data_IF_128454493046
#
_entry.id   IF_128454493046
#
_cell.length_a   1.000
_cell.length_b   1.000
_cell.length_c   1.000
_cell.angle_alpha   90.00
_cell.angle_beta   90.00
_cell.angle_gamma   90.00
#
_symmetry.space_group_name_H-M   'P 1'
#
loop_
_entity.id
_entity.type
_entity.pdbx_description
1 polymer ?
#
# COMPACT_ATOMS: atom_id res chain seq x y z
N UNK A 1 47.89 53.80 31.88
CA UNK A 1 46.53 53.35 32.54
C UNK A 1 45.64 53.83 31.16
N UNK A 2 44.76 53.16 30.88
CA UNK A 2 44.18 51.82 31.06
C UNK A 2 44.18 50.96 29.88
N UNK A 3 44.56 50.02 29.16
CA UNK A 3 44.11 49.05 28.14
C UNK A 3 42.55 48.59 28.95
N UNK A 4 41.63 48.68 28.20
CA UNK A 4 40.09 47.92 28.24
C UNK A 4 40.14 46.92 27.34
N UNK A 5 39.87 45.66 26.70
CA UNK A 5 39.62 44.87 25.62
C UNK A 5 38.38 44.62 25.97
N UNK A 6 37.44 45.08 24.41
CA UNK A 6 36.09 45.04 24.30
C UNK A 6 35.81 43.44 23.87
N UNK A 7 35.49 42.60 25.28
CA UNK A 7 35.09 41.55 25.08
C UNK A 7 33.83 41.51 24.50
N UNK A 8 33.82 40.60 22.93
CA UNK A 8 32.53 40.76 22.35
C UNK A 8 32.67 39.23 22.57
N UNK A 9 30.91 39.34 23.59
CA UNK A 9 30.46 38.04 23.37
C UNK A 9 29.90 37.61 22.66
N UNK A 10 30.48 36.35 21.96
CA UNK A 10 29.69 35.08 21.03
C UNK A 10 28.45 34.57 21.70
N UNK A 11 27.16 35.45 21.32
CA UNK A 11 26.29 35.16 21.49
C UNK A 11 26.26 33.67 20.65
N UNK A 12 26.66 32.62 21.22
CA UNK A 12 26.28 31.33 20.79
C UNK A 12 24.64 30.89 20.52
N UNK A 13 23.69 31.86 19.73
CA UNK A 13 22.36 31.46 19.25
C UNK A 13 22.57 29.63 19.49
N UNK A 14 21.64 29.48 19.99
CA UNK A 14 21.36 28.20 20.25
C UNK A 14 20.46 27.03 19.17
N UNK A 15 21.94 26.76 17.85
CA UNK A 15 21.41 25.87 17.29
C UNK A 15 20.78 24.87 17.38
N UNK A 16 20.82 24.05 19.12
CA UNK A 16 20.65 23.19 19.25
C UNK A 16 18.98 22.60 19.71
N UNK A 17 18.94 23.93 20.76
CA UNK A 17 17.15 24.23 20.67
C UNK A 17 16.17 24.27 19.58
N UNK A 18 17.02 25.79 18.27
CA UNK A 18 16.26 25.45 17.23
C UNK A 18 16.06 24.41 16.05
N UNK A 19 17.27 23.10 16.17
CA UNK A 19 16.91 22.11 15.63
C UNK A 19 16.36 21.22 16.17
N UNK A 20 16.46 21.62 17.57
CA UNK A 20 14.52 20.34 18.29
C UNK A 20 13.77 20.72 17.78
N UNK A 21 13.17 22.21 17.91
CA UNK A 21 12.08 22.93 17.92
C UNK A 21 11.71 22.67 16.45
N UNK A 22 12.92 22.50 15.19
CA UNK A 22 12.96 21.99 13.86
C UNK A 22 12.01 20.68 13.43
N UNK A 23 13.02 20.23 14.31
CA UNK A 23 12.95 18.44 14.78
C UNK A 23 11.38 18.30 14.97
N UNK A 24 11.40 18.50 16.62
CA UNK A 24 9.64 18.81 16.42
C UNK A 24 8.67 19.20 15.87
N UNK A 25 9.24 20.68 15.07
CA UNK A 25 8.10 20.55 14.47
C UNK A 25 7.58 20.26 12.87
N UNK A 26 8.79 19.09 12.21
CA UNK A 26 8.85 18.46 11.30
C UNK A 26 8.11 16.82 11.83
N UNK A 27 7.97 16.80 13.48
CA UNK A 27 7.52 15.24 13.99
C UNK A 27 6.20 15.76 14.29
N UNK A 28 5.88 16.73 14.29
CA UNK A 28 4.66 17.29 14.92
C UNK A 28 3.84 17.65 13.30
N UNK A 29 4.36 17.99 12.55
CA UNK A 29 3.70 18.20 11.28
C UNK A 29 2.62 17.50 10.45
N UNK A 30 2.33 16.19 11.28
CA UNK A 30 1.44 15.26 10.39
C UNK A 30 1.12 14.52 12.24
N UNK A 31 0.25 14.72 12.91
CA UNK A 31 -0.44 14.14 14.05
C UNK A 31 -1.89 13.89 12.77
N UNK A 32 -2.47 12.85 12.86
CA UNK A 32 -3.72 12.68 11.32
C UNK A 32 -3.49 11.39 11.37
N UNK A 33 -4.83 11.27 10.56
CA UNK A 33 -5.35 10.45 10.00
C UNK A 33 -5.26 9.71 8.49
N UNK A 34 -4.75 9.06 7.56
CA UNK A 34 -4.40 8.86 6.40
C UNK A 34 -5.09 7.51 5.93
N UNK A 35 -5.17 7.95 4.33
CA UNK A 35 -6.29 6.72 4.23
C UNK A 35 -5.53 5.98 2.62
N UNK A 36 -5.51 5.19 2.01
CA UNK A 36 -4.94 4.56 0.75
C UNK A 36 -5.59 2.99 0.33
N UNK A 37 -6.12 3.25 -0.58
CA UNK A 37 -6.45 1.68 -1.16
C UNK A 37 -6.28 1.36 -2.33
N UNK A 38 -5.90 0.22 -3.10
CA UNK A 38 -5.67 -0.32 -4.08
C UNK A 38 -6.39 -1.58 -4.42
N UNK A 39 -6.99 -1.80 -5.41
CA UNK A 39 -8.28 -2.49 -6.09
C UNK A 39 -6.71 -3.08 -7.89
N UNK A 40 -7.03 -4.30 -7.36
CA UNK A 40 -6.04 -4.88 -8.31
C UNK A 40 -6.87 -5.92 -9.31
N UNK A 41 -7.14 -6.16 -10.89
CA UNK A 41 -8.20 -6.92 -10.89
C UNK A 41 -7.67 -7.67 -12.49
N UNK A 42 -8.28 -8.43 -12.80
CA UNK A 42 -8.25 -9.34 -14.46
C UNK A 42 -10.15 -9.17 -14.77
N UNK A 43 -9.99 -8.87 -15.95
CA UNK A 43 -11.17 -8.72 -16.96
C UNK A 43 -11.35 -9.69 -17.98
N UNK A 44 -12.18 -10.09 -18.14
CA UNK A 44 -12.48 -11.09 -19.60
C UNK A 44 -13.00 -9.84 -20.93
N UNK A 45 -12.82 -10.65 -21.89
CA UNK A 45 -13.36 -9.97 -23.02
C UNK A 45 -14.25 -9.17 -23.34
N UNK A 46 -15.32 -9.45 -22.23
CA UNK A 46 -16.55 -8.63 -22.26
C UNK A 46 -16.49 -7.27 -21.00
N UNK A 47 -15.43 -7.47 -20.89
CA UNK A 47 -14.78 -6.70 -19.28
C UNK A 47 -15.38 -6.85 -18.43
N UNK A 48 -16.11 -8.00 -17.96
CA UNK A 48 -16.39 -8.57 -16.52
C UNK A 48 -15.08 -8.82 -15.72
N UNK A 49 -15.41 -7.92 -14.50
CA UNK A 49 -14.18 -8.40 -13.37
C UNK A 49 -14.50 -9.86 -13.09
N UNK A 50 -13.32 -10.96 -13.26
CA UNK A 50 -13.24 -11.96 -13.15
C UNK A 50 -12.54 -12.00 -11.81
N UNK A 51 -11.52 -11.84 -11.88
CA UNK A 51 -11.12 -11.83 -10.18
C UNK A 51 -10.26 -10.70 -9.57
N UNK A 52 -10.12 -10.37 -8.56
CA UNK A 52 -9.81 -9.56 -7.80
C UNK A 52 -9.38 -9.42 -6.93
N UNK A 53 -8.25 -8.65 -6.06
CA UNK A 53 -7.67 -8.33 -4.91
C UNK A 53 -7.93 -7.29 -4.86
N UNK A 54 -8.19 -6.51 -3.18
CA UNK A 54 -8.35 -5.60 -2.67
C UNK A 54 -7.37 -5.48 -1.60
N UNK A 55 -6.65 -4.23 -0.87
CA UNK A 55 -5.76 -3.82 -0.22
C UNK A 55 -5.95 -2.42 0.24
N UNK A 56 -7.08 -2.12 1.29
CA UNK A 56 -7.18 -0.85 1.99
C UNK A 56 -6.04 -1.04 3.46
N UNK A 57 -5.49 0.51 3.73
CA UNK A 57 -5.17 1.09 4.33
C UNK A 57 -5.11 2.61 5.17
N UNK A 58 -5.73 2.04 6.53
CA UNK A 58 -5.65 3.44 7.28
C UNK A 58 -4.15 3.30 7.88
N UNK A 59 -3.38 4.53 8.20
CA UNK A 59 -2.25 4.83 9.48
C UNK A 59 -2.91 5.98 9.95
N UNK A 60 -2.53 6.15 10.82
CA UNK A 60 -2.42 7.07 11.82
C UNK A 60 -0.87 7.62 12.26
N UNK A 61 -0.30 8.91 12.43
CA UNK A 61 0.77 9.45 12.91
C UNK A 61 1.11 10.03 13.94
N UNK A 62 2.01 9.69 14.86
CA UNK A 62 1.91 10.44 16.61
C UNK A 62 3.51 10.37 16.39
N UNK A 63 3.81 11.86 16.16
CA UNK A 63 5.68 11.96 16.30
C UNK A 63 6.23 11.19 15.33
N UNK A 64 7.36 10.31 16.18
CA UNK A 64 7.75 9.15 15.02
C UNK A 64 7.15 8.21 14.41
N UNK A 65 6.18 8.01 15.54
CA UNK A 65 5.94 6.85 15.08
C UNK A 65 4.65 6.51 14.40
N UNK A 66 4.57 5.58 13.74
CA UNK A 66 3.20 5.27 12.28
C UNK A 66 2.51 3.92 12.99
N UNK A 67 1.41 4.17 12.96
CA UNK A 67 0.43 2.44 13.12
C UNK A 67 -0.83 2.47 12.68
N UNK A 68 -0.62 1.42 11.68
CA UNK A 68 -1.70 0.81 10.69
C UNK A 68 -3.04 0.68 11.68
N UNK A 69 -4.11 1.09 11.43
CA UNK A 69 -5.19 1.39 12.06
C UNK A 69 -6.56 0.47 11.78
N UNK A 70 -6.27 0.40 10.42
CA UNK A 70 -7.24 -0.26 9.87
C UNK A 70 -7.29 -0.94 8.17
N UNK A 71 -5.96 -2.04 8.52
CA UNK A 71 -5.62 -2.65 6.89
C UNK A 71 -7.24 -3.32 6.96
N UNK A 72 -7.95 -3.08 5.18
CA UNK A 72 -8.57 -3.95 4.96
C UNK A 72 -7.98 -4.77 3.41
N UNK A 73 -8.63 -5.85 3.38
CA UNK A 73 -8.05 -7.18 2.78
C UNK A 73 -9.37 -7.73 2.12
N UNK A 74 -9.73 -7.98 0.68
CA UNK A 74 -11.05 -8.71 0.12
C UNK A 74 -10.69 -9.13 -1.33
N UNK A 75 -11.25 -10.35 -1.41
CA UNK A 75 -11.01 -10.44 -2.86
C UNK A 75 -12.55 -11.15 -3.38
N UNK A 76 -12.18 -11.33 -4.85
CA UNK A 76 -13.41 -11.35 -5.53
C UNK A 76 -12.79 -12.49 -6.55
N UNK A 77 -14.37 -12.95 -6.98
CA UNK A 77 -14.31 -14.18 -8.18
C UNK A 77 -15.20 -14.06 -8.53
N UNK A 78 -15.53 -14.16 -9.89
CA UNK A 78 -16.93 -14.36 -10.78
C UNK A 78 -17.28 -15.49 -11.00
N UNK A 79 -17.86 -16.16 -10.29
CA UNK A 79 -18.18 -17.36 -9.78
C UNK A 79 -19.16 -17.81 -11.37
N UNK A 80 -20.03 -16.44 -12.37
CA UNK A 80 -20.91 -17.16 -12.88
C UNK A 80 -19.83 -17.44 -14.29
N UNK A 81 -18.96 -17.19 -14.16
CA UNK A 81 -18.04 -17.82 -15.39
C UNK A 81 -17.33 -18.80 -15.18
N UNK A 82 -17.08 -19.36 -13.91
CA UNK A 82 -16.37 -21.01 -13.49
C UNK A 82 -15.30 -20.14 -12.49
N UNK A 83 -15.36 -18.99 -12.52
CA UNK A 83 -13.78 -18.73 -11.64
C UNK A 83 -14.18 -18.67 -10.16
N UNK A 84 -12.88 -19.05 -9.29
CA UNK A 84 -12.60 -19.80 -8.08
C UNK A 84 -11.84 -19.18 -7.84
N UNK A 85 -11.69 -18.95 -6.19
CA UNK A 85 -9.90 -18.68 -5.19
C UNK A 85 -9.74 -20.11 -5.02
N UNK A 86 -8.03 -19.86 -5.35
CA UNK A 86 -7.26 -21.50 -4.87
C UNK A 86 -6.86 -21.09 -4.00
N UNK A 87 -5.94 -19.86 -3.77
CA UNK A 87 -5.17 -19.16 -2.25
C UNK A 87 -5.67 -17.99 -2.01
N UNK A 88 -4.75 -17.58 -1.16
CA UNK A 88 -5.10 -16.31 -0.22
C UNK A 88 -4.32 -15.98 0.92
N UNK A 89 -3.58 -15.03 1.31
CA UNK A 89 -3.11 -14.49 2.23
C UNK A 89 -3.00 -12.82 2.35
N UNK A 90 -2.46 -12.63 3.59
CA UNK A 90 -2.92 -10.74 3.57
C UNK A 90 -1.41 -10.95 4.55
N UNK A 91 -1.40 -9.15 4.62
CA UNK A 91 -0.13 -8.73 5.59
C UNK A 91 -0.59 -7.45 5.94
N UNK A 92 -0.46 -7.06 6.81
CA UNK A 92 -0.44 -5.81 7.58
C UNK A 92 0.51 -5.71 9.12
N UNK A 93 1.56 -5.08 8.82
CA UNK A 93 2.51 -4.80 10.58
C UNK A 93 1.68 -3.92 11.69
N UNK A 94 1.53 -3.91 12.42
CA UNK A 94 0.88 -3.33 13.79
C UNK A 94 1.66 -2.26 14.58
N UNK A 95 1.10 -1.64 14.80
CA UNK A 95 1.82 -0.81 16.09
C UNK A 95 2.76 0.31 15.36
N UNK A 96 3.48 0.70 16.14
CA UNK A 96 5.01 1.63 16.11
C UNK A 96 5.91 1.36 14.86
N UNK A 97 5.47 1.27 13.77
CA UNK A 97 6.86 1.29 12.86
C UNK A 97 7.39 2.03 11.98
N UNK A 98 8.20 1.97 11.32
CA UNK A 98 8.40 3.02 10.42
C UNK A 98 7.82 3.08 9.19
N UNK A 99 7.02 2.01 8.88
CA UNK A 99 5.95 2.12 7.61
C UNK A 99 5.01 1.19 8.16
N UNK A 100 3.70 1.80 7.96
CA UNK A 100 2.14 0.56 8.11
C UNK A 100 1.99 0.32 6.50
N UNK A 101 1.56 -0.73 6.30
CA UNK A 101 1.39 -1.67 5.36
C UNK A 101 -0.09 -2.38 5.22
N UNK A 102 -0.27 -2.83 3.82
CA UNK A 102 -1.50 -3.83 4.06
C UNK A 102 -1.21 -4.04 2.70
N UNK A 103 -0.86 -5.53 2.16
CA UNK A 103 -1.00 -6.09 1.53
C UNK A 103 -1.50 -7.50 1.47
N UNK A 104 -2.33 -8.11 -0.09
CA UNK A 104 -3.37 -8.95 -0.27
C UNK A 104 -2.65 -9.80 -1.56
N UNK A 105 -2.56 -10.76 -1.82
CA UNK A 105 -2.14 -11.76 -2.42
C UNK A 105 -3.50 -13.20 -2.67
N UNK A 106 -3.62 -13.38 -3.58
CA UNK A 106 -4.21 -14.54 -4.00
C UNK A 106 -4.43 -14.93 -5.55
N UNK A 107 -4.47 -16.12 -5.48
CA UNK A 107 -5.05 -17.07 -6.83
C UNK A 107 -6.36 -17.29 -6.73
N UNK A 108 -6.45 -17.42 -8.44
CA UNK A 108 -7.56 -17.99 -9.19
C UNK A 108 -7.51 -18.92 -10.19
N UNK A 109 -8.57 -19.75 -10.30
CA UNK A 109 -8.78 -20.67 -11.30
C UNK A 109 -10.04 -20.66 -12.00
N UNK A 110 -10.30 -21.20 -13.30
CA UNK A 110 -11.42 -21.20 -13.58
C UNK A 110 -11.23 -22.64 -14.53
N UNK A 111 -11.63 -23.74 -14.49
CA UNK A 111 -11.95 -25.15 -15.57
C UNK A 111 -13.06 -24.87 -16.24
N UNK A 112 -13.72 -23.90 -16.86
CA UNK A 112 -14.82 -23.69 -17.45
C UNK A 112 -14.94 -22.58 -18.43
N UNK A 113 -13.47 -21.95 -18.60
CA UNK A 113 -13.52 -20.57 -19.57
C UNK A 113 -13.14 -21.32 -20.13
N UNK A 114 -14.08 -20.63 -21.48
CA UNK A 114 -14.51 -21.29 -22.93
C UNK A 114 -13.41 -21.34 -23.80
N UNK A 115 -12.68 -22.16 -23.58
CA UNK A 115 -11.81 -22.27 -23.93
C UNK A 115 -11.33 -23.25 -25.45
N UNK A 116 -11.08 -23.38 -26.41
CA UNK A 116 -11.35 -24.17 -27.83
C UNK A 116 -9.68 -24.92 -27.40
N UNK A 117 -10.44 -26.68 -26.87
CA UNK A 117 -9.60 -27.20 -26.54
C UNK A 117 -9.29 -27.52 -24.97
N UNK A 118 -9.98 -26.61 -24.21
CA UNK A 118 -10.25 -26.71 -22.75
C UNK A 118 -9.30 -26.48 -21.99
N UNK A 119 -9.27 -26.77 -21.06
CA UNK A 119 -8.41 -26.51 -19.86
C UNK A 119 -8.31 -25.21 -18.81
N UNK A 120 -7.63 -25.38 -17.51
CA UNK A 120 -7.71 -24.39 -16.51
C UNK A 120 -6.82 -22.75 -16.93
N UNK A 121 -7.61 -21.78 -16.78
CA UNK A 121 -6.91 -20.71 -17.14
C UNK A 121 -6.92 -19.76 -15.22
N UNK A 122 -5.50 -19.95 -14.87
CA UNK A 122 -5.26 -19.11 -13.72
C UNK A 122 -4.87 -17.62 -13.85
N UNK A 123 -5.31 -17.18 -12.53
CA UNK A 123 -4.87 -15.71 -12.38
C UNK A 123 -4.17 -16.01 -10.82
N UNK A 124 -2.92 -14.89 -10.94
CA UNK A 124 -1.99 -14.90 -9.14
C UNK A 124 -2.02 -13.23 -8.95
N UNK A 125 -2.54 -13.27 -8.08
CA UNK A 125 -2.32 -11.18 -7.78
C UNK A 125 -1.44 -11.68 -6.44
N UNK A 126 0.23 -11.91 -7.05
CA UNK A 126 1.41 -12.43 -5.69
C UNK A 126 1.56 -10.34 -4.88
N UNK A 127 0.81 -9.24 -5.45
CA UNK A 127 1.19 -8.19 -4.96
C UNK A 127 -0.26 -7.33 -4.50
N UNK A 128 -0.43 -7.00 -4.00
CA UNK A 128 -1.67 -5.24 -4.09
C UNK A 128 -1.62 -4.69 -2.64
N UNK A 129 -0.15 -4.05 -2.55
CA UNK A 129 0.30 -3.23 -1.75
C UNK A 129 -0.03 -1.86 -1.90
N UNK A 130 -0.43 -1.29 -0.58
CA UNK A 130 -0.81 0.03 -0.10
C UNK A 130 0.50 0.40 1.37
N UNK A 131 1.13 1.22 1.23
CA UNK A 131 2.38 1.90 2.35
C UNK A 131 2.01 3.05 2.56
N UNK A 132 2.01 3.40 3.94
CA UNK A 132 1.48 4.88 4.30
C UNK A 132 3.01 4.85 5.33
N UNK A 133 3.78 6.33 5.32
CA UNK A 133 4.75 6.99 5.80
C UNK A 133 4.58 7.90 6.91
N UNK A 134 5.69 8.45 7.59
CA UNK A 134 5.12 9.58 8.66
C UNK A 134 4.79 10.99 7.44
N UNK A 135 4.08 11.65 8.34
CA UNK A 135 3.92 12.97 7.33
C UNK A 135 2.31 12.99 6.32
N UNK A 136 2.17 11.57 6.15
CA UNK A 136 0.83 11.49 5.18
C UNK A 136 1.15 10.92 3.87
N UNK A 137 2.54 10.87 3.66
CA UNK A 137 3.42 9.94 2.31
C UNK A 137 2.93 8.79 2.52
N UNK A 138 2.44 8.07 0.95
CA UNK A 138 2.22 6.46 0.60
C UNK A 138 2.57 6.44 -0.58
N UNK A 139 3.34 5.57 -0.61
CA UNK A 139 3.58 4.17 -2.10
C UNK A 139 2.34 3.30 -2.24
N UNK A 140 2.67 2.66 -3.15
CA UNK A 140 1.29 1.49 -3.97
C UNK A 140 2.29 0.51 -4.77
N UNK A 141 2.21 -0.83 -4.83
CA UNK A 141 2.69 -1.61 -5.78
C UNK A 141 1.71 -2.80 -6.00
N UNK A 142 2.11 -3.11 -7.25
CA UNK A 142 1.13 -4.14 -7.78
C UNK A 142 1.69 -5.67 -8.25
N UNK A 143 1.49 -6.71 -8.39
CA UNK A 143 2.14 -7.59 -8.79
C UNK A 143 1.44 -8.88 -9.46
N UNK A 144 1.08 -9.50 -10.59
CA UNK A 144 0.03 -10.32 -11.11
C UNK A 144 0.53 -11.19 -12.49
N UNK A 145 -0.07 -12.65 -12.60
CA UNK A 145 0.56 -12.94 -13.59
C UNK A 145 -0.62 -13.44 -13.83
N UNK A 146 -0.78 -14.29 -15.14
CA UNK A 146 -1.89 -15.24 -15.76
C UNK A 146 -1.41 -16.38 -16.19
N UNK A 147 -1.87 -18.05 -16.50
CA UNK A 147 -1.38 -18.67 -17.30
C UNK A 147 -2.49 -19.66 -17.64
N UNK A 148 -2.28 -20.51 -18.29
CA UNK A 148 -3.01 -21.80 -18.46
C UNK A 148 -3.71 -21.10 -19.93
N UNK A 149 -5.22 -22.12 -20.18
CA UNK A 149 -5.81 -21.96 -21.51
C UNK A 149 -6.50 -20.39 -21.48
N UNK A 150 -6.50 -19.97 -22.68
CA UNK A 150 -7.07 -18.43 -23.04
C UNK A 150 -6.74 -17.65 -22.11
N UNK A 151 -5.70 -17.65 -21.78
CA UNK A 151 -4.89 -16.16 -20.41
C UNK A 151 -4.84 -14.83 -21.00
N UNK A 152 -4.57 -15.34 -22.47
CA UNK A 152 -4.35 -14.11 -23.44
C UNK A 152 -5.10 -12.98 -23.42
N UNK A 153 -6.44 -13.59 -23.46
CA UNK A 153 -7.84 -13.25 -23.09
C UNK A 153 -7.71 -12.26 -22.36
N UNK A 154 -7.43 -12.39 -21.09
CA UNK A 154 -7.97 -11.80 -19.67
C UNK A 154 -6.82 -10.33 -20.00
N UNK A 155 -7.68 -8.82 -19.18
CA UNK A 155 -7.35 -7.54 -19.29
C UNK A 155 -6.74 -7.14 -18.31
N UNK A 156 -5.62 -6.95 -17.71
CA UNK A 156 -5.90 -6.29 -16.43
C UNK A 156 -6.08 -4.37 -16.28
N UNK A 157 -6.67 -4.77 -14.79
CA UNK A 157 -6.74 -3.22 -14.60
C UNK A 157 -6.53 -2.54 -12.94
N UNK A 158 -6.11 -1.56 -12.81
CA UNK A 158 -5.94 -1.29 -11.10
C UNK A 158 -7.13 -0.34 -10.83
N UNK A 159 -7.21 0.24 -9.70
CA UNK A 159 -7.82 1.04 -9.39
C UNK A 159 -7.56 1.35 -7.62
N UNK A 160 -6.70 3.02 -8.29
CA UNK A 160 -6.25 3.34 -6.67
C UNK A 160 -7.00 4.57 -6.19
N UNK A 161 -7.29 4.75 -5.04
CA UNK A 161 -7.85 5.74 -4.43
C UNK A 161 -7.44 6.36 -2.87
N UNK A 162 -7.02 7.09 -2.88
CA UNK A 162 -6.21 8.33 -2.01
C UNK A 162 -7.27 9.31 -0.78
#
# INVERSE_FOLDING_TARGET
>A
MSDVPAKTIATFFDTRESLDALQQAKVARAAGTFYQSLTNQYRDPLFIVVSQTFAGLQWTTTGTCITSTNPQHSTYAYAGTGWYRTGYNTSSPWGCTPQASANTVASFANTAFPCPGGGTTYTNHTKTMVVGYPGGGNTWSRTQSKSGACNNLLHTNYVLFN
#
